data_IF_193587401271
#
_entry.id   IF_193587401271
#
_cell.length_a   1.000
_cell.length_b   1.000
_cell.length_c   1.000
_cell.angle_alpha   90.00
_cell.angle_beta   90.00
_cell.angle_gamma   90.00
#
_symmetry.space_group_name_H-M   'P 1'
#
loop_
_entity.id
_entity.type
_entity.pdbx_description
1 polymer ?
#
# COMPACT_ATOMS: atom_id res chain seq x y z
N UNK A 1 2.49 -10.51 -16.35
CA UNK A 1 0.76 -9.95 -16.65
C UNK A 1 0.75 -8.77 -15.54
N UNK A 2 0.68 -7.48 -15.84
CA UNK A 2 0.39 -6.61 -14.87
C UNK A 2 -0.95 -6.13 -14.62
N UNK A 3 -1.31 -5.97 -13.57
CA UNK A 3 -2.65 -5.56 -12.81
C UNK A 3 -3.14 -4.42 -12.40
N UNK A 4 -3.72 -3.71 -13.04
CA UNK A 4 -4.43 -2.23 -12.71
C UNK A 4 -5.09 -2.18 -11.51
N UNK A 5 -4.85 -1.46 -10.01
CA UNK A 5 -5.65 -1.47 -9.29
C UNK A 5 -5.63 0.22 -8.37
N UNK A 6 -6.66 0.37 -7.79
CA UNK A 6 -7.02 1.70 -7.20
C UNK A 6 -5.93 1.62 -5.85
N UNK A 7 -5.10 2.65 -4.80
CA UNK A 7 -4.47 1.75 -3.48
C UNK A 7 -4.58 3.43 -2.98
N UNK A 8 -3.87 3.27 -1.76
CA UNK A 8 -3.92 4.47 -0.84
C UNK A 8 -2.50 4.81 -0.78
N UNK A 9 -2.18 5.92 -1.02
CA UNK A 9 -0.25 6.24 -1.13
C UNK A 9 -0.05 6.80 -0.26
N UNK A 10 0.90 6.90 1.01
CA UNK A 10 1.43 7.81 1.56
C UNK A 10 2.62 8.56 0.91
N UNK A 11 2.87 9.98 0.46
CA UNK A 11 3.70 10.07 -0.36
C UNK A 11 4.74 10.99 0.89
N UNK A 12 4.02 11.65 1.75
CA UNK A 12 5.18 12.22 2.00
C UNK A 12 4.63 12.31 4.30
N UNK A 13 5.22 12.67 5.40
CA UNK A 13 4.41 12.71 6.35
C UNK A 13 3.91 13.78 6.70
N UNK A 14 2.50 13.76 7.43
CA UNK A 14 2.02 14.79 7.61
C UNK A 14 0.86 15.08 6.44
N UNK A 15 0.73 14.72 5.38
CA UNK A 15 -0.30 14.84 4.47
C UNK A 15 -1.37 13.41 4.31
N UNK A 16 -2.52 13.49 3.70
CA UNK A 16 -3.22 12.81 3.83
C UNK A 16 -2.92 11.83 2.36
N UNK A 17 -3.48 10.45 2.79
CA UNK A 17 -3.15 10.21 1.48
C UNK A 17 -3.60 10.28 0.34
N UNK A 18 -3.37 9.79 -1.03
CA UNK A 18 -3.87 10.16 -2.00
C UNK A 18 -4.35 8.64 -2.63
N UNK A 19 -5.72 8.41 -3.23
CA UNK A 19 -6.24 7.37 -3.98
C UNK A 19 -5.72 7.49 -5.03
N UNK A 20 -5.04 6.28 -5.79
CA UNK A 20 -4.65 6.32 -7.40
C UNK A 20 -4.30 4.97 -7.76
N UNK A 21 -3.91 4.83 -9.09
CA UNK A 21 -4.01 3.78 -9.58
C UNK A 21 -2.81 3.21 -9.93
N UNK A 22 -2.44 2.20 -8.98
CA UNK A 22 -1.44 1.37 -9.54
C UNK A 22 -0.96 -0.13 -10.35
N UNK A 23 -0.02 -0.06 -10.77
CA UNK A 23 0.55 -1.22 -11.20
C UNK A 23 1.36 -2.15 -10.45
N UNK A 24 0.10 -3.47 -10.21
CA UNK A 24 0.82 -4.56 -9.23
C UNK A 24 1.37 -5.37 -10.18
N UNK A 25 2.61 -6.01 -9.78
CA UNK A 25 3.34 -7.24 -10.32
C UNK A 25 2.91 -8.52 -10.11
N UNK A 26 3.26 -9.23 -10.94
CA UNK A 26 2.96 -10.67 -10.41
C UNK A 26 3.63 -11.05 -9.26
N UNK A 27 3.17 -12.10 -8.52
CA UNK A 27 3.81 -12.64 -7.31
C UNK A 27 4.65 -13.61 -7.45
N UNK A 28 5.85 -13.87 -7.40
CA UNK A 28 7.23 -14.36 -7.66
C UNK A 28 7.01 -15.50 -6.58
N UNK A 29 7.73 -16.61 -6.55
CA UNK A 29 7.90 -17.57 -6.29
C UNK A 29 8.06 -17.50 -4.76
N UNK A 30 6.86 -18.67 -3.53
CA UNK A 30 6.63 -18.29 -2.43
C UNK A 30 5.69 -17.22 -2.24
N UNK A 31 5.76 -16.28 -3.25
CA UNK A 31 4.21 -14.95 -2.88
C UNK A 31 3.28 -15.64 -2.94
N UNK A 32 2.00 -14.71 -2.66
CA UNK A 32 0.45 -15.05 -3.12
C UNK A 32 0.32 -13.37 -2.40
N UNK A 33 -0.54 -13.15 -3.90
CA UNK A 33 -1.49 -12.01 -4.01
C UNK A 33 -3.00 -12.47 -4.01
N UNK A 34 -2.99 -11.06 -2.40
CA UNK A 34 -4.41 -11.06 -1.68
C UNK A 34 -5.24 -9.83 -2.29
N UNK A 35 -6.63 -10.35 -2.53
CA UNK A 35 -7.80 -9.38 -3.21
C UNK A 35 -7.99 -8.96 -1.65
N UNK A 36 -8.15 -7.64 -1.15
CA UNK A 36 -8.28 -7.06 -0.54
C UNK A 36 -9.61 -6.58 -0.26
N UNK A 37 -10.65 -7.06 0.18
CA UNK A 37 -12.17 -6.63 0.74
C UNK A 37 -12.44 -5.54 1.74
N UNK A 38 -11.57 -5.52 2.60
CA UNK A 38 -11.82 -4.86 3.98
C UNK A 38 -10.70 -4.22 4.33
N UNK A 39 -10.40 -3.26 4.73
CA UNK A 39 -8.85 -3.04 5.87
C UNK A 39 -9.62 -2.08 6.55
N UNK A 40 -8.92 -2.06 7.61
CA UNK A 40 -9.09 -0.62 8.92
C UNK A 40 -8.12 -0.18 9.52
N UNK A 41 -7.66 0.77 9.72
CA UNK A 41 -6.78 2.11 10.45
C UNK A 41 -6.77 1.13 11.66
N UNK A 42 -5.10 0.74 12.11
CA UNK A 42 -4.94 0.81 13.34
C UNK A 42 -3.51 2.41 13.79
N UNK A 43 -3.87 2.51 15.08
CA UNK A 43 -2.83 3.48 15.42
C UNK A 43 -1.92 2.31 16.23
N UNK A 44 -0.42 2.83 15.06
CA UNK A 44 1.03 1.91 15.60
C UNK A 44 1.53 2.97 15.59
N UNK A 45 2.59 3.22 16.64
CA UNK A 45 3.22 3.97 16.41
C UNK A 45 4.51 4.01 15.28
N UNK A 46 4.38 5.07 14.13
CA UNK A 46 5.40 4.98 13.40
C UNK A 46 7.06 5.53 13.70
N UNK A 47 7.88 4.58 13.89
CA UNK A 47 9.36 4.64 14.66
C UNK A 47 9.71 6.16 13.29
N UNK A 48 10.06 7.23 13.99
CA UNK A 48 10.27 8.56 12.89
C UNK A 48 12.00 8.05 13.44
N UNK A 49 12.21 7.33 12.36
CA UNK A 49 14.12 7.09 11.71
C UNK A 49 14.06 8.40 10.97
N UNK A 50 15.04 9.01 11.97
CA UNK A 50 16.17 10.16 11.69
C UNK A 50 16.87 10.29 10.55
N UNK A 51 17.04 10.84 9.76
CA UNK A 51 18.36 10.68 8.79
C UNK A 51 19.84 11.50 9.69
#
# INVERSE_FOLDING_TARGET
>A
IVIRRRAAIFWKPGASFSIEEIEVALPKAKEVRIKEKKSQHFHTKIQSGSL
#
